data_IF_226008551569
#
_entry.id   IF_226008551569
#
_cell.length_a   1.000
_cell.length_b   1.000
_cell.length_c   1.000
_cell.angle_alpha   90.00
_cell.angle_beta   90.00
_cell.angle_gamma   90.00
#
_symmetry.space_group_name_H-M   'P 1'
#
loop_
_entity.id
_entity.type
_entity.pdbx_description
1 polymer ?
#
# COMPACT_ATOMS: atom_id res chain seq x y z
N UNK A 1 40.78 -7.42 5.53
CA UNK A 1 39.94 -8.29 6.40
C UNK A 1 40.16 -10.38 6.32
N UNK A 2 39.75 -9.87 7.56
CA UNK A 2 39.78 -11.27 8.20
C UNK A 2 38.94 -12.29 7.43
N UNK A 3 39.44 -14.23 6.74
CA UNK A 3 38.41 -14.86 6.21
C UNK A 3 36.74 -15.11 7.67
N UNK A 4 37.26 -15.05 8.45
CA UNK A 4 35.96 -14.79 9.57
C UNK A 4 35.04 -14.04 9.36
N UNK A 5 35.46 -12.55 8.75
CA UNK A 5 34.75 -11.20 8.86
C UNK A 5 34.17 -11.93 7.19
N UNK A 6 34.58 -11.98 6.86
CA UNK A 6 34.19 -12.17 4.76
C UNK A 6 33.05 -13.49 4.97
N UNK A 7 33.29 -14.00 5.79
CA UNK A 7 32.22 -15.05 5.47
C UNK A 7 30.91 -14.90 6.72
N UNK A 8 30.84 -13.96 7.62
CA UNK A 8 30.15 -13.25 8.62
C UNK A 8 29.56 -12.41 7.49
N UNK A 9 30.49 -11.69 6.92
CA UNK A 9 29.21 -10.34 5.57
C UNK A 9 28.25 -11.62 4.63
N UNK A 10 29.45 -12.56 4.05
CA UNK A 10 28.34 -13.28 3.43
C UNK A 10 27.29 -13.86 3.92
N UNK A 11 27.09 -14.53 4.85
CA UNK A 11 26.25 -14.84 5.65
C UNK A 11 25.40 -14.13 6.03
N UNK A 12 25.37 -13.05 6.75
CA UNK A 12 24.26 -12.05 6.64
C UNK A 12 23.77 -11.85 5.37
N UNK A 13 24.57 -11.00 4.20
CA UNK A 13 23.96 -10.54 2.66
C UNK A 13 22.62 -12.23 2.59
N UNK A 14 23.27 -13.00 2.90
CA UNK A 14 21.90 -14.59 2.58
C UNK A 14 21.04 -14.35 3.26
N UNK A 15 21.33 -14.33 4.76
CA UNK A 15 19.98 -14.28 5.80
C UNK A 15 18.93 -12.77 5.17
N UNK A 16 19.91 -11.75 4.88
CA UNK A 16 18.86 -10.60 4.31
C UNK A 16 18.46 -10.45 3.45
N UNK A 17 19.48 -11.18 2.08
CA UNK A 17 18.21 -11.27 0.95
C UNK A 17 17.33 -12.70 0.94
N UNK A 18 17.41 -13.43 1.75
CA UNK A 18 16.25 -14.38 2.17
C UNK A 18 15.09 -13.59 2.71
N UNK A 19 15.49 -12.80 3.55
CA UNK A 19 14.05 -12.11 4.54
C UNK A 19 13.72 -11.13 3.75
N UNK A 20 14.03 -10.42 2.85
CA UNK A 20 13.10 -10.01 1.89
C UNK A 20 12.57 -10.48 0.83
N UNK A 21 13.29 -11.69 0.39
CA UNK A 21 12.43 -12.57 -0.60
C UNK A 21 10.75 -12.94 0.03
N UNK A 22 11.34 -13.47 1.52
CA UNK A 22 9.90 -13.58 2.63
C UNK A 22 8.97 -12.51 2.66
N UNK A 23 9.67 -11.69 3.18
CA UNK A 23 8.81 -10.62 3.39
C UNK A 23 8.09 -9.68 2.70
N UNK A 24 9.05 -9.57 1.13
CA UNK A 24 8.03 -9.72 -0.09
C UNK A 24 6.66 -10.33 -0.42
N UNK A 25 7.28 -11.65 -0.32
CA UNK A 25 6.26 -12.65 -0.52
C UNK A 25 5.05 -12.69 0.14
N UNK A 26 5.10 -12.62 1.63
CA UNK A 26 3.76 -12.51 2.54
C UNK A 26 3.81 -10.86 2.98
N UNK A 27 4.15 -9.68 1.95
CA UNK A 27 3.89 -8.73 2.16
C UNK A 27 1.98 -8.26 2.58
N UNK A 28 1.38 -9.08 1.59
CA UNK A 28 -0.17 -8.42 1.98
C UNK A 28 -0.73 -9.05 3.42
N UNK A 29 0.20 -10.07 4.48
CA UNK A 29 -0.69 -10.55 5.57
C UNK A 29 -0.58 -9.18 6.44
N UNK A 30 0.87 -8.60 6.19
CA UNK A 30 0.73 -6.92 7.20
C UNK A 30 1.10 -6.91 8.52
N UNK A 31 0.87 -6.39 9.40
CA UNK A 31 0.79 -6.35 10.93
C UNK A 31 1.29 -7.80 11.55
N UNK A 32 0.36 -8.38 11.27
CA UNK A 32 0.62 -9.65 12.46
C UNK A 32 2.31 -10.50 11.45
N UNK A 33 2.57 -10.08 10.21
CA UNK A 33 4.20 -10.80 10.21
C UNK A 33 5.17 -9.89 10.63
N UNK A 34 5.09 -8.55 10.52
CA UNK A 34 5.96 -7.71 11.21
C UNK A 34 5.84 -8.31 13.02
N UNK A 35 4.86 -8.18 13.61
CA UNK A 35 4.72 -8.63 14.84
C UNK A 35 5.41 -9.94 14.94
N UNK A 36 4.91 -10.85 14.73
CA UNK A 36 5.70 -11.93 15.01
C UNK A 36 7.50 -12.21 14.93
N UNK A 37 7.72 -11.29 13.31
CA UNK A 37 9.20 -11.02 13.27
C UNK A 37 9.82 -10.57 14.58
N UNK A 38 9.27 -9.25 14.74
CA UNK A 38 9.91 -8.59 15.87
C UNK A 38 9.93 -9.29 17.27
N UNK A 39 9.16 -10.32 17.61
CA UNK A 39 8.87 -11.37 19.06
C UNK A 39 9.61 -12.02 18.44
N UNK A 40 9.63 -12.76 17.57
CA UNK A 40 11.09 -13.90 16.98
C UNK A 40 12.62 -13.27 17.17
N UNK A 41 12.77 -12.04 16.25
CA UNK A 41 13.91 -11.13 16.90
C UNK A 41 14.36 -10.92 17.92
N UNK A 42 12.90 -10.42 18.73
CA UNK A 42 13.33 -10.25 20.43
C UNK A 42 14.08 -11.67 20.99
N UNK A 43 13.18 -12.59 20.91
CA UNK A 43 13.94 -13.40 21.61
C UNK A 43 15.06 -14.09 21.20
N UNK A 44 15.44 -14.46 20.17
CA UNK A 44 16.69 -14.89 19.66
C UNK A 44 17.58 -13.51 20.24
N UNK A 45 17.27 -12.33 20.44
CA UNK A 45 18.67 -11.53 20.99
C UNK A 45 19.19 -11.17 22.37
N UNK A 46 17.90 -11.76 22.85
CA UNK A 46 17.61 -11.91 24.43
C UNK A 46 18.59 -12.60 25.45
N UNK A 47 19.29 -13.69 24.52
CA UNK A 47 20.56 -14.46 25.16
C UNK A 47 21.75 -13.81 25.12
N UNK A 48 21.64 -12.93 24.14
CA UNK A 48 23.25 -12.46 23.47
C UNK A 48 23.08 -10.88 24.51
N UNK A 49 22.32 -10.31 25.03
CA UNK A 49 21.80 -9.59 25.67
C UNK A 49 23.43 -9.45 27.01
N UNK A 50 23.51 -10.41 28.10
CA UNK A 50 24.37 -10.44 28.39
C UNK A 50 26.00 -10.20 28.18
N UNK A 51 26.28 -10.62 26.77
CA UNK A 51 27.40 -10.79 26.37
C UNK A 51 27.81 -9.46 25.94
N UNK A 52 27.05 -8.47 25.79
CA UNK A 52 26.87 -6.78 25.32
C UNK A 52 27.14 -5.65 26.05
N UNK A 53 27.87 -6.25 27.30
CA UNK A 53 27.71 -5.52 28.84
C UNK A 53 26.73 -5.24 29.64
N UNK A 54 25.75 -6.21 28.98
CA UNK A 54 24.68 -5.92 30.14
C UNK A 54 23.23 -4.76 29.28
N UNK A 55 22.31 -3.97 30.68
CA UNK A 55 21.53 -3.50 29.99
C UNK A 55 22.14 -1.78 30.04
N UNK A 56 23.04 -1.78 30.62
CA UNK A 56 24.18 -0.47 30.49
C UNK A 56 23.08 0.50 31.35
N UNK A 57 23.63 2.14 31.38
CA UNK A 57 22.65 3.22 30.80
C UNK A 57 21.26 3.71 32.11
N UNK A 58 21.27 2.64 32.92
CA UNK A 58 20.14 3.11 33.45
C UNK A 58 19.01 2.87 33.21
N UNK A 59 17.61 2.27 33.89
CA UNK A 59 16.32 2.20 33.04
C UNK A 59 15.95 2.69 32.39
N UNK A 60 15.89 4.32 32.77
CA UNK A 60 15.30 5.47 31.94
C UNK A 60 16.02 5.33 30.60
N UNK A 61 17.32 5.61 30.50
CA UNK A 61 17.73 5.85 29.26
C UNK A 61 18.01 4.86 28.53
N UNK A 62 17.71 3.48 28.73
CA UNK A 62 17.42 2.21 28.07
C UNK A 62 16.03 2.55 27.62
N UNK A 63 14.79 2.64 28.52
CA UNK A 63 13.52 2.74 28.24
C UNK A 63 13.61 3.97 26.87
N UNK A 64 13.79 4.90 27.04
CA UNK A 64 14.15 5.99 25.85
C UNK A 64 14.94 5.75 24.88
N UNK A 65 15.69 5.23 25.01
CA UNK A 65 16.20 4.22 23.60
C UNK A 65 15.70 3.58 22.65
N UNK A 66 15.18 2.22 23.53
CA UNK A 66 14.60 1.28 22.97
C UNK A 66 13.05 1.90 22.36
N UNK A 67 12.27 3.04 23.37
CA UNK A 67 11.19 3.21 22.78
C UNK A 67 11.19 4.17 21.34
N UNK A 68 12.32 4.71 21.37
CA UNK A 68 13.15 5.42 20.16
C UNK A 68 13.31 4.79 19.01
N UNK A 69 14.14 3.77 18.83
CA UNK A 69 14.16 2.62 18.08
C UNK A 69 13.07 2.22 17.82
N UNK A 70 12.17 1.33 18.40
CA UNK A 70 11.20 0.82 18.83
C UNK A 70 9.97 1.49 17.57
N UNK A 71 9.93 3.06 17.82
CA UNK A 71 8.96 3.71 16.88
C UNK A 71 9.60 4.17 15.60
N UNK A 72 10.93 4.16 15.42
CA UNK A 72 11.31 4.20 13.95
C UNK A 72 11.24 3.06 13.03
N UNK A 73 11.44 1.93 13.91
CA UNK A 73 11.55 -0.15 13.42
C UNK A 73 10.24 0.24 12.70
N UNK A 74 9.37 0.21 13.47
CA UNK A 74 7.73 -0.06 13.37
C UNK A 74 7.17 1.05 12.11
N UNK A 75 7.72 2.54 11.78
CA UNK A 75 7.43 3.04 10.99
C UNK A 75 7.90 2.61 9.52
N UNK A 76 9.39 2.34 9.78
CA UNK A 76 10.52 1.59 8.65
C UNK A 76 9.77 0.39 7.74
N UNK A 77 9.62 -0.95 9.17
CA UNK A 77 8.87 -1.81 8.79
C UNK A 77 7.21 -1.86 8.32
N UNK A 78 6.25 -0.84 8.61
CA UNK A 78 5.12 -0.33 7.66
C UNK A 78 5.45 -0.34 6.51
N UNK A 79 6.10 0.99 6.45
CA UNK A 79 6.39 1.95 4.95
C UNK A 79 6.74 0.62 4.59
N UNK A 80 8.17 -0.67 4.52
CA UNK A 80 8.32 -1.12 3.74
C UNK A 80 7.84 -2.21 3.19
N UNK A 81 6.62 -2.60 4.29
CA UNK A 81 5.58 -3.87 3.74
C UNK A 81 4.56 -3.58 2.87
N UNK A 82 4.18 -1.91 2.93
CA UNK A 82 3.35 -1.34 2.02
C UNK A 82 3.93 -1.03 0.61
N UNK A 83 5.68 -0.19 0.62
CA UNK A 83 6.27 -0.35 -0.78
C UNK A 83 6.06 -2.36 -1.26
N UNK A 84 6.21 -3.13 -0.53
CA UNK A 84 6.48 -4.61 -1.53
C UNK A 84 5.08 -5.06 -1.51
N UNK A 85 4.55 -4.86 -0.80
CA UNK A 85 2.69 -4.89 -1.21
C UNK A 85 2.34 -3.97 -2.73
N UNK A 86 3.16 -3.23 -2.98
CA UNK A 86 2.54 -2.28 -3.81
C UNK A 86 3.53 -2.34 -5.00
N UNK A 87 4.67 -2.44 -5.23
CA UNK A 87 5.62 -2.42 -6.23
C UNK A 87 6.89 -3.80 -6.29
N UNK A 88 7.51 -3.83 -7.07
CA UNK A 88 8.01 -5.25 -7.42
C UNK A 88 9.45 -5.10 -6.08
N UNK A 89 10.14 -5.76 -6.07
CA UNK A 89 11.03 -6.24 -4.81
C UNK A 89 12.24 -5.52 -5.22
N UNK A 90 12.64 -5.30 -6.37
CA UNK A 90 13.94 -4.89 -6.86
C UNK A 90 13.76 -2.97 -6.22
N UNK A 91 12.63 -2.52 -6.78
CA UNK A 91 12.32 -1.17 -6.88
C UNK A 91 12.19 -0.56 -5.74
N UNK A 92 11.15 -1.68 -4.51
CA UNK A 92 11.40 -1.22 -3.31
C UNK A 92 12.91 -1.45 -2.31
N UNK A 93 13.15 -2.77 -2.41
CA UNK A 93 14.49 -2.83 -2.09
C UNK A 93 15.50 -1.85 -2.22
N UNK A 94 15.73 -1.63 -3.46
CA UNK A 94 16.70 -0.28 -3.68
C UNK A 94 16.39 0.75 -3.07
N UNK A 95 15.12 1.10 -3.04
CA UNK A 95 14.61 2.70 -2.55
C UNK A 95 14.63 2.75 -0.55
N UNK A 96 14.47 1.46 -0.59
CA UNK A 96 14.47 1.49 1.66
C UNK A 96 16.36 1.32 1.52
N UNK A 97 16.77 0.72 0.91
CA UNK A 97 18.27 0.37 1.19
C UNK A 97 19.36 1.94 0.81
N UNK A 98 18.83 2.74 -0.67
CA UNK A 98 19.45 3.83 -0.77
C UNK A 98 19.37 5.12 0.04
N UNK A 99 17.38 5.20 0.29
CA UNK A 99 17.23 6.35 1.32
C UNK A 99 17.74 6.21 2.16
N UNK A 100 17.63 5.20 3.57
CA UNK A 100 18.41 5.32 4.19
C UNK A 100 19.62 6.01 5.03
N UNK A 101 20.97 5.88 4.22
CA UNK A 101 21.87 6.38 4.63
C UNK A 101 22.09 7.70 4.22
N UNK A 102 20.97 8.39 3.20
CA UNK A 102 20.86 9.45 2.63
C UNK A 102 20.16 10.65 3.84
N UNK A 103 18.83 9.75 4.66
CA UNK A 103 18.41 10.34 5.30
C UNK A 103 18.50 10.80 6.76
N UNK A 104 19.96 9.04 7.18
CA UNK A 104 20.60 9.64 8.27
C UNK A 104 21.98 10.17 8.41
N UNK A 105 22.48 10.73 7.11
CA UNK A 105 23.23 11.46 7.11
C UNK A 105 22.75 12.82 6.96
N UNK A 106 21.41 13.25 6.24
CA UNK A 106 20.48 14.21 6.40
C UNK A 106 20.43 14.95 8.45
N UNK A 107 19.88 13.71 8.77
CA UNK A 107 19.80 13.83 10.22
C UNK A 107 20.70 14.16 11.10
N UNK A 108 22.12 13.53 10.55
CA UNK A 108 23.43 13.84 11.38
C UNK A 108 23.66 15.09 11.47
N UNK A 109 23.39 16.02 10.29
CA UNK A 109 23.86 17.46 9.59
C UNK A 109 22.86 18.17 10.62
N UNK A 110 21.24 18.04 10.68
CA UNK A 110 20.54 18.86 11.64
C UNK A 110 20.32 18.55 12.73
N UNK A 111 20.70 17.41 14.06
CA UNK A 111 20.33 17.01 14.83
C UNK A 111 21.77 16.98 15.29
N UNK A 112 22.91 16.86 14.96
CA UNK A 112 24.42 16.50 15.57
C UNK A 112 25.55 17.72 15.21
N UNK A 113 24.78 18.65 14.51
CA UNK A 113 25.47 19.64 13.82
C UNK A 113 27.04 19.34 12.91
N UNK A 114 26.70 18.16 12.07
CA UNK A 114 28.21 17.21 11.45
C UNK A 114 28.17 17.76 10.20
N UNK A 115 29.31 17.98 10.17
CA UNK A 115 29.69 18.58 8.76
C UNK A 115 30.35 17.48 7.59
N UNK A 116 29.50 17.67 6.57
CA UNK A 116 29.62 16.12 5.41
C UNK A 116 30.75 17.00 4.78
N UNK A 117 32.11 15.96 4.24
CA UNK A 117 32.74 16.15 3.55
C UNK A 117 32.27 16.31 2.17
N UNK A 118 33.02 16.85 1.24
CA UNK A 118 32.28 17.21 -0.25
C UNK A 118 32.36 15.86 -1.28
N UNK A 119 32.85 14.97 -0.70
CA UNK A 119 33.20 13.47 -1.37
C UNK A 119 31.74 12.89 -0.36
N UNK A 120 31.40 12.98 0.66
CA UNK A 120 29.91 12.35 1.36
C UNK A 120 29.37 12.96 0.71
N UNK A 121 28.87 14.58 0.39
CA UNK A 121 27.94 14.59 -0.63
C UNK A 121 27.58 14.27 -1.76
N UNK A 122 28.75 13.95 -2.23
CA UNK A 122 29.07 13.05 -3.97
C UNK A 122 28.35 11.82 -3.88
N UNK A 123 29.00 10.82 -2.69
CA UNK A 123 28.47 9.84 -2.41
C UNK A 123 27.27 9.61 -2.33
N UNK A 124 26.39 10.54 -1.44
CA UNK A 124 24.80 10.31 -1.21
C UNK A 124 24.37 10.59 -2.90
N UNK A 125 24.55 11.94 -3.40
CA UNK A 125 24.29 12.05 -4.70
C UNK A 125 24.24 11.13 -5.67
N UNK A 126 25.11 10.33 -5.49
CA UNK A 126 25.45 8.94 -6.20
C UNK A 126 24.08 7.44 -6.14
N UNK A 127 24.39 7.71 -4.70
CA UNK A 127 23.08 6.62 -3.86
C UNK A 127 22.02 7.41 -4.45
N UNK A 128 21.43 8.14 -4.28
CA UNK A 128 19.80 8.90 -4.73
C UNK A 128 19.79 8.45 -6.08
N UNK A 129 20.99 8.89 -6.99
CA UNK A 129 20.73 8.79 -8.43
C UNK A 129 20.29 7.33 -8.92
N UNK A 130 21.12 6.22 -8.29
CA UNK A 130 20.63 4.95 -8.24
C UNK A 130 19.79 4.56 -8.20
N UNK A 131 18.85 4.89 -6.66
CA UNK A 131 18.23 4.71 -6.12
C UNK A 131 16.20 5.15 -7.49
N UNK A 132 16.56 6.07 -7.96
CA UNK A 132 15.64 7.04 -9.05
C UNK A 132 15.75 6.27 -10.37
N UNK A 133 16.60 5.80 -10.71
CA UNK A 133 17.24 4.92 -11.77
C UNK A 133 16.52 3.59 -12.04
N UNK A 134 16.76 2.82 -10.73
CA UNK A 134 15.83 1.81 -10.56
C UNK A 134 14.31 1.53 -10.78
N UNK A 135 13.70 2.88 -9.88
CA UNK A 135 12.58 3.11 -10.04
C UNK A 135 11.47 2.91 -11.52
N UNK A 136 12.74 4.23 -12.30
CA UNK A 136 12.27 4.00 -13.85
C UNK A 136 12.48 3.23 -14.65
N UNK A 137 13.26 1.70 -14.70
CA UNK A 137 13.74 0.86 -15.40
C UNK A 137 12.17 -0.15 -15.02
N UNK A 138 11.99 -0.03 -13.60
CA UNK A 138 10.55 -0.96 -13.36
C UNK A 138 9.38 -0.33 -13.88
N UNK A 139 9.61 0.78 -14.14
CA UNK A 139 8.44 1.76 -14.92
C UNK A 139 8.06 1.33 -16.43
N UNK A 140 9.39 0.45 -16.74
CA UNK A 140 9.53 0.47 -18.52
C UNK A 140 8.33 -1.01 -18.87
N UNK A 141 7.13 -0.49 -19.33
CA UNK A 141 6.95 -1.95 -19.83
C UNK A 141 7.75 -2.80 -20.86
N UNK A 142 7.57 -4.15 -20.99
CA UNK A 142 8.35 -4.89 -21.85
C UNK A 142 8.54 -4.24 -23.00
N UNK A 143 9.31 -3.96 -23.81
CA UNK A 143 9.09 -3.69 -25.07
C UNK A 143 8.69 -4.88 -26.14
N UNK A 144 7.48 -4.98 -26.37
CA UNK A 144 6.86 -5.67 -26.95
C UNK A 144 5.64 -6.67 -26.29
N UNK A 145 4.77 -5.81 -24.90
CA UNK A 145 3.80 -5.60 -24.45
C UNK A 145 2.79 -5.23 -25.55
N UNK A 146 1.97 -6.22 -26.65
CA UNK A 146 0.96 -6.43 -27.38
C UNK A 146 0.32 -6.17 -26.63
N UNK A 147 -0.77 -4.55 -26.91
CA UNK A 147 -1.82 -4.17 -26.41
C UNK A 147 -2.64 -5.13 -26.28
N UNK A 148 -3.05 -5.55 -25.19
CA UNK A 148 -3.65 -6.77 -24.47
C UNK A 148 -4.94 -7.01 -25.79
N UNK A 149 -5.61 -8.17 -25.86
CA UNK A 149 -6.78 -8.60 -26.82
C UNK A 149 -8.15 -7.26 -26.31
N UNK A 150 -8.25 -6.39 -27.06
CA UNK A 150 -9.53 -5.39 -27.14
C UNK A 150 -10.43 -5.84 -26.61
N UNK A 151 -10.77 -5.12 -25.14
CA UNK A 151 -11.97 -5.87 -24.45
C UNK A 151 -12.79 -6.61 -25.21
N UNK A 152 -13.42 -8.23 -25.67
CA UNK A 152 -13.73 -8.92 -26.27
C UNK A 152 -15.08 -8.42 -26.14
N UNK A 153 -16.08 -8.31 -26.98
CA UNK A 153 -17.52 -8.04 -27.22
C UNK A 153 -18.18 -8.51 -25.41
N UNK A 154 -18.55 -7.90 -25.05
CA UNK A 154 -19.21 -8.09 -23.77
C UNK A 154 -19.91 -9.68 -23.65
N UNK A 155 -20.09 -10.30 -22.85
CA UNK A 155 -21.49 -11.62 -23.01
C UNK A 155 -22.78 -10.93 -24.10
N UNK A 156 -22.92 -11.97 -24.64
CA UNK A 156 -23.79 -11.26 -25.00
C UNK A 156 -25.31 -10.83 -24.13
N UNK A 157 -26.11 -10.42 -24.09
CA UNK A 157 -27.35 -10.02 -22.40
C UNK A 157 -27.89 -11.52 -23.12
N UNK A 158 -27.72 -12.28 -21.83
CA UNK A 158 -28.56 -13.43 -21.55
C UNK A 158 -29.98 -13.48 -21.81
N UNK A 159 -30.55 -14.87 -22.42
CA UNK A 159 -31.98 -15.21 -22.40
C UNK A 159 -32.90 -13.98 -21.44
N UNK A 160 -33.49 -13.01 -21.68
CA UNK A 160 -34.23 -12.04 -21.30
C UNK A 160 -34.71 -12.90 -20.16
N UNK A 161 -34.75 -13.19 -18.68
CA UNK A 161 -36.17 -13.55 -17.95
C UNK A 161 -37.49 -13.13 -18.09
N UNK A 162 -37.77 -14.42 -17.71
CA UNK A 162 -39.22 -14.43 -18.16
C UNK A 162 -39.81 -13.38 -17.27
N UNK A 163 -40.66 -12.30 -17.79
CA UNK A 163 -40.81 -10.97 -16.75
C UNK A 163 -41.79 -11.50 -15.55
N UNK A 164 -42.66 -13.09 -15.85
CA UNK A 164 -43.21 -13.02 -14.51
C UNK A 164 -42.09 -14.00 -13.26
N UNK A 165 -41.18 -14.04 -13.65
CA UNK A 165 -39.84 -14.47 -12.78
C UNK A 165 -39.00 -13.19 -11.86
N UNK A 166 -39.12 -12.35 -12.84
CA UNK A 166 -38.04 -10.99 -12.60
C UNK A 166 -37.88 -10.54 -10.88
N UNK A 167 -37.51 -10.86 -9.77
CA UNK A 167 -38.27 -10.69 -8.29
C UNK A 167 -37.81 -8.85 -8.43
N UNK A 168 -37.18 -8.10 -9.23
CA UNK A 168 -36.98 -6.96 -9.27
C UNK A 168 -38.09 -6.18 -9.95
N UNK A 169 -38.87 -6.50 -10.86
CA UNK A 169 -39.98 -6.00 -11.52
C UNK A 169 -41.13 -5.31 -10.38
N UNK A 170 -40.86 -4.01 -10.27
CA UNK A 170 -41.83 -3.54 -9.73
C UNK A 170 -43.43 -3.87 -10.44
N UNK A 171 -44.23 -4.06 -9.81
CA UNK A 171 -46.00 -4.22 -10.31
C UNK A 171 -46.28 -3.16 -10.99
N UNK A 172 -46.99 -3.51 -12.37
CA UNK A 172 -47.61 -2.58 -13.25
C UNK A 172 -48.32 -1.93 -12.23
N UNK A 173 -48.57 -0.51 -12.55
CA UNK A 173 -49.34 0.68 -12.38
C UNK A 173 -50.68 0.07 -12.30
N UNK A 174 -51.74 0.02 -11.23
CA UNK A 174 -52.89 -0.11 -11.35
C UNK A 174 -54.04 0.93 -12.83
N UNK A 175 -54.39 0.47 -13.41
CA UNK A 175 -55.01 0.86 -14.36
C UNK A 175 -56.18 2.12 -14.19
N UNK A 176 -55.67 3.30 -15.02
CA UNK A 176 -56.32 4.80 -14.24
C UNK A 176 -57.53 4.70 -14.11
N UNK A 177 -58.28 5.20 -13.39
CA UNK A 177 -59.90 5.43 -13.45
C UNK A 177 -60.23 5.61 -14.99
N UNK A 178 -61.37 5.75 -15.28
CA UNK A 178 -62.02 6.40 -16.71
C UNK A 178 -62.27 7.95 -15.93
N UNK A 179 -61.95 8.78 -17.25
CA UNK A 179 -61.86 10.08 -17.38
C UNK A 179 -63.35 10.21 -17.08
N UNK A 180 -63.46 11.75 -15.62
CA UNK A 180 -65.16 12.33 -15.81
C UNK A 180 -65.84 12.61 -17.25
N UNK A 181 -66.99 12.31 -16.47
CA UNK A 181 -67.43 13.13 -18.50
C UNK A 181 -67.58 14.02 -18.06
N UNK A 182 -67.46 14.77 -19.42
CA UNK A 182 -68.10 16.93 -19.58
C UNK A 182 -68.90 17.47 -18.81
N UNK A 183 -69.00 18.51 -18.42
CA UNK A 183 -69.78 18.99 -17.46
C UNK A 183 -70.79 19.60 -18.40
N UNK A 184 -72.05 19.21 -18.36
CA UNK A 184 -73.10 19.77 -19.45
C UNK A 184 -73.37 21.26 -19.62
N UNK A 185 -73.32 21.63 -20.82
CA UNK A 185 -73.60 23.00 -21.13
C UNK A 185 -74.80 23.37 -20.45
N UNK A 186 -74.65 24.98 -20.13
CA UNK A 186 -75.99 25.47 -19.96
C UNK A 186 -77.30 25.72 -20.54
N UNK A 187 -78.59 25.39 -19.83
CA UNK A 187 -80.00 25.77 -20.82
C UNK A 187 -80.03 26.98 -20.99
N UNK A 188 -80.20 27.56 -22.49
CA UNK A 188 -80.62 28.97 -23.35
C UNK A 188 -81.97 29.69 -21.90
N UNK A 189 -81.87 30.57 -21.46
CA UNK A 189 -82.77 31.24 -21.09
C UNK A 189 -83.67 31.70 -22.27
N UNK A 190 -84.97 31.18 -22.28
CA UNK A 190 -86.11 31.59 -23.23
C UNK A 190 -87.45 30.85 -23.57
N UNK A 191 -87.78 29.46 -23.54
CA UNK A 191 -88.30 28.32 -23.19
C UNK A 191 -89.49 29.21 -22.45
N UNK A 192 -90.30 30.15 -22.10
CA UNK A 192 -91.11 30.65 -22.08
C UNK A 192 -92.13 30.60 -22.91
N UNK A 193 -93.25 30.06 -22.96
CA UNK A 193 -95.25 30.53 -23.18
C UNK A 193 -95.16 30.51 -25.00
N UNK A 194 -95.92 29.63 -24.98
CA UNK A 194 -97.33 30.38 -26.21
C UNK A 194 -97.89 29.39 -25.67
N UNK A 195 -99.25 29.96 -24.89
CA UNK A 195 -100.74 29.28 -24.76
C UNK A 195 -100.90 27.82 -25.26
#
# INVERSE_FOLDING_TARGET
MSSAALLLVLAAAVCHASWNIVAHGVSRIGTPFLWWGAVASAVLWLPVVPFTGGLGGGLAGLAIGAGVSAVLHVVYMTVLQRGYAAGSLSTVYATARGTGPAVSALLAVLLLGERLSPVAVVGIAVVVAGVVATGLIDRTPPAGADPGPAPGPGPAPGPALDPALDPGRAPDPAPHPPPHPPPQPPRPPGARGRP
#
